data_IF_252948822821
#
_entry.id   IF_252948822821
#
_cell.length_a   1.000
_cell.length_b   1.000
_cell.length_c   1.000
_cell.angle_alpha   90.00
_cell.angle_beta   90.00
_cell.angle_gamma   90.00
#
_symmetry.space_group_name_H-M   'P 1'
#
loop_
_entity.id
_entity.type
_entity.pdbx_description
1 polymer ?
#
# COMPACT_ATOMS: atom_id res chain seq x y z
N UNK A 1 -48.94 -4.52 81.70
CA UNK A 1 -48.07 -5.67 81.44
C UNK A 1 -47.52 -5.93 79.91
N UNK A 2 -45.94 -5.15 79.92
CA UNK A 2 -45.09 -5.50 78.35
C UNK A 2 -45.48 -4.36 77.24
N UNK A 3 -45.05 -3.87 76.93
CA UNK A 3 -44.80 -3.18 75.53
C UNK A 3 -43.69 -4.17 74.50
N UNK A 4 -44.09 -4.60 73.38
CA UNK A 4 -43.05 -5.20 72.52
C UNK A 4 -42.84 -4.27 70.98
N UNK A 5 -42.49 -3.52 70.82
CA UNK A 5 -42.15 -2.98 69.20
C UNK A 5 -41.43 -3.38 68.97
N UNK A 6 -41.31 -4.33 67.19
CA UNK A 6 -40.14 -4.51 66.69
C UNK A 6 -39.90 -4.23 65.49
N UNK A 7 -38.30 -4.19 64.93
CA UNK A 7 -37.91 -2.73 64.10
C UNK A 7 -37.79 -3.33 62.65
N UNK A 8 -37.83 -3.15 62.04
CA UNK A 8 -37.41 -2.89 60.49
C UNK A 8 -36.01 -3.33 60.60
N UNK A 9 -36.01 -4.60 59.51
CA UNK A 9 -34.53 -4.90 58.91
C UNK A 9 -34.73 -4.22 57.54
N UNK A 10 -33.88 -3.26 57.10
CA UNK A 10 -33.66 -3.28 55.65
C UNK A 10 -32.36 -4.00 54.94
N UNK A 11 -32.89 -5.20 54.38
CA UNK A 11 -32.16 -5.76 53.53
C UNK A 11 -31.48 -4.92 52.41
N UNK A 12 -30.24 -5.00 51.95
CA UNK A 12 -29.81 -4.46 50.98
C UNK A 12 -30.24 -4.68 49.63
N UNK A 13 -30.06 -3.40 48.87
CA UNK A 13 -30.04 -3.62 47.29
C UNK A 13 -29.08 -4.18 46.65
N UNK A 14 -28.83 -5.29 46.52
CA UNK A 14 -27.69 -5.55 45.48
C UNK A 14 -28.22 -5.00 44.46
N UNK A 15 -27.42 -4.06 44.25
CA UNK A 15 -27.08 -3.32 43.01
C UNK A 15 -26.03 -4.13 41.96
N UNK A 16 -27.07 -4.62 41.05
CA UNK A 16 -26.66 -5.33 39.68
C UNK A 16 -25.86 -4.75 39.02
N UNK A 17 -24.85 -3.89 39.37
CA UNK A 17 -23.48 -3.40 38.45
C UNK A 17 -23.17 -4.62 37.10
N UNK A 18 -23.79 -4.26 35.98
CA UNK A 18 -23.39 -4.73 34.91
C UNK A 18 -21.61 -4.57 35.11
N UNK A 19 -21.33 -6.18 34.73
CA UNK A 19 -19.76 -6.37 34.20
C UNK A 19 -20.15 -6.31 32.88
N UNK A 20 -19.33 -5.38 32.28
CA UNK A 20 -19.23 -5.58 31.06
C UNK A 20 -17.62 -6.13 31.07
N UNK A 21 -17.00 -6.72 30.98
CA UNK A 21 -15.55 -7.14 30.85
C UNK A 21 -15.18 -6.83 29.03
N UNK A 22 -14.99 -5.76 28.22
CA UNK A 22 -14.73 -5.41 27.21
C UNK A 22 -13.17 -5.13 28.25
N UNK A 23 -12.39 -5.50 28.29
CA UNK A 23 -11.14 -4.25 29.08
C UNK A 23 -10.12 -4.66 28.10
N UNK A 24 -9.72 -3.25 27.32
CA UNK A 24 -8.72 -3.13 26.86
C UNK A 24 -7.07 -4.18 27.60
N UNK A 25 -6.44 -4.57 26.58
CA UNK A 25 -4.90 -5.69 27.79
C UNK A 25 -4.60 -4.46 27.67
N UNK A 26 -3.39 -4.71 28.27
CA UNK A 26 -2.05 -3.51 28.60
C UNK A 26 -2.32 -2.74 29.11
N UNK A 27 -2.69 -2.74 30.18
CA UNK A 27 -2.79 -1.87 31.90
C UNK A 27 -2.80 -0.31 30.78
N UNK A 28 -3.17 0.26 29.91
CA UNK A 28 -3.87 1.59 29.60
C UNK A 28 -5.41 1.81 30.10
N UNK A 29 -5.55 2.98 31.02
CA UNK A 29 -6.59 2.86 31.87
C UNK A 29 -7.76 3.74 30.99
N UNK A 30 -9.00 3.62 31.09
CA UNK A 30 -10.26 4.35 30.74
C UNK A 30 -10.12 5.69 30.63
N UNK A 31 -9.15 6.45 31.34
CA UNK A 31 -7.89 7.79 31.32
C UNK A 31 -7.38 8.10 30.46
N UNK A 32 -6.64 7.22 29.49
CA UNK A 32 -5.59 7.17 28.74
C UNK A 32 -6.28 7.50 27.23
N UNK A 33 -7.52 6.62 26.77
CA UNK A 33 -8.27 6.27 25.71
C UNK A 33 -9.03 7.72 26.15
N UNK A 34 -9.21 9.52 25.74
CA UNK A 34 -10.08 10.41 25.90
C UNK A 34 -11.53 9.94 25.86
N UNK A 35 -12.14 9.64 26.45
CA UNK A 35 -13.70 9.16 26.36
C UNK A 35 -14.34 9.32 25.19
N UNK A 36 -14.26 8.00 24.45
CA UNK A 36 -14.72 7.84 22.81
C UNK A 36 -16.01 7.11 23.07
N UNK A 37 -17.12 7.27 23.72
CA UNK A 37 -18.48 6.18 24.02
C UNK A 37 -18.28 5.57 22.29
N UNK A 38 -17.63 5.90 21.02
CA UNK A 38 -17.88 5.59 20.18
C UNK A 38 -16.58 5.14 19.31
N UNK A 39 -15.42 4.84 19.81
CA UNK A 39 -14.18 3.75 19.16
C UNK A 39 -14.32 2.71 19.03
N UNK A 40 -14.10 2.57 17.77
CA UNK A 40 -13.87 0.57 17.72
C UNK A 40 -12.77 0.68 17.53
N UNK A 41 -12.54 -0.53 18.60
CA UNK A 41 -10.61 -0.56 18.66
C UNK A 41 -10.73 -2.61 18.94
N UNK A 42 -10.67 -3.11 17.51
CA UNK A 42 -11.10 -4.51 18.04
C UNK A 42 -10.10 -5.37 18.74
N UNK A 43 -9.32 -4.93 18.18
CA UNK A 43 -7.72 -5.88 18.33
C UNK A 43 -6.92 -4.95 19.73
N UNK A 44 -7.07 -3.58 20.38
CA UNK A 44 -6.73 -3.33 21.47
C UNK A 44 -5.54 -2.39 21.61
N UNK A 45 -5.05 -1.86 20.22
CA UNK A 45 -3.75 -1.33 19.88
C UNK A 45 -3.86 0.34 20.64
N UNK A 46 -5.60 0.77 20.42
CA UNK A 46 -5.61 2.78 20.52
C UNK A 46 -6.12 2.92 19.41
N UNK A 47 -5.92 2.28 18.10
CA UNK A 47 -6.36 2.78 16.74
C UNK A 47 -7.93 2.40 16.43
N UNK A 48 -8.83 3.00 15.78
CA UNK A 48 -9.66 2.34 15.20
C UNK A 48 -10.65 3.63 14.42
N UNK A 49 -12.10 3.28 14.16
CA UNK A 49 -13.47 4.05 13.86
C UNK A 49 -13.72 4.92 14.98
N UNK A 50 -13.35 6.52 15.13
CA UNK A 50 -13.82 6.80 15.93
C UNK A 50 -12.87 7.22 17.40
N UNK A 51 -11.71 6.15 16.84
CA UNK A 51 -10.78 6.31 18.07
C UNK A 51 -9.89 8.03 17.72
N UNK A 52 -9.30 8.46 18.93
CA UNK A 52 -8.50 9.75 19.26
C UNK A 52 -7.14 9.54 19.74
N UNK A 53 -6.26 10.41 19.33
CA UNK A 53 -5.07 10.67 19.99
C UNK A 53 -4.86 11.65 20.99
N UNK A 54 -3.97 11.68 22.20
CA UNK A 54 -3.66 12.35 23.42
C UNK A 54 -4.17 13.87 22.85
N UNK A 55 -4.02 13.97 21.82
CA UNK A 55 -4.05 15.63 21.25
C UNK A 55 -5.95 16.07 20.43
N UNK A 56 -6.47 14.77 20.20
CA UNK A 56 -7.88 14.75 20.05
C UNK A 56 -8.35 14.29 18.63
N UNK A 57 -6.85 14.21 17.60
CA UNK A 57 -6.95 13.87 16.17
C UNK A 57 -7.47 12.85 15.90
N UNK A 58 -7.94 12.07 14.86
CA UNK A 58 -8.54 10.53 14.35
C UNK A 58 -7.46 9.84 14.55
N UNK A 59 -7.11 9.14 15.27
CA UNK A 59 -6.38 7.70 15.41
C UNK A 59 -6.98 6.46 14.73
N UNK A 60 -6.62 6.61 13.56
CA UNK A 60 -7.51 5.41 12.39
C UNK A 60 -6.37 4.17 12.37
N UNK A 61 -7.07 3.30 12.29
CA UNK A 61 -6.49 1.97 12.00
C UNK A 61 -6.69 1.08 10.65
N UNK A 62 -5.98 0.43 9.70
CA UNK A 62 -5.85 0.15 8.97
C UNK A 62 -5.93 -1.48 9.06
N UNK A 63 -5.88 -1.99 10.20
CA UNK A 63 -6.03 -3.93 10.35
C UNK A 63 -6.62 -3.96 11.72
N UNK A 64 -7.84 -3.58 11.65
CA UNK A 64 -8.79 -3.68 13.21
C UNK A 64 -8.41 -5.54 13.65
N UNK A 65 -7.54 -5.61 13.09
CA UNK A 65 -7.19 -7.38 13.69
C UNK A 65 -6.02 -7.97 14.78
N UNK A 66 -5.20 -6.76 13.78
CA UNK A 66 -3.86 -6.75 14.52
C UNK A 66 -3.16 -6.12 15.12
N UNK A 67 -2.99 -5.92 16.66
CA UNK A 67 -2.85 -5.04 17.52
C UNK A 67 -1.29 -4.32 17.79
N UNK A 68 -0.41 -5.18 16.51
CA UNK A 68 0.81 -4.32 15.63
C UNK A 68 0.75 -3.74 14.54
N UNK A 69 -0.22 -3.33 13.67
CA UNK A 69 -0.63 -2.90 12.49
C UNK A 69 -1.82 -1.81 12.62
N UNK A 70 -1.46 -0.63 12.50
CA UNK A 70 -2.22 0.58 12.64
C UNK A 70 -1.44 1.89 11.47
N UNK A 71 -0.63 1.95 11.18
CA UNK A 71 -0.49 3.07 10.27
C UNK A 71 -0.65 2.63 8.65
N UNK A 72 -1.33 3.92 8.17
CA UNK A 72 -1.75 3.54 6.75
C UNK A 72 -0.56 3.90 6.11
N UNK A 73 0.69 2.91 4.92
CA UNK A 73 1.52 3.77 3.89
C UNK A 73 1.08 3.37 2.50
N UNK A 74 2.22 4.24 1.76
CA UNK A 74 1.99 3.87 0.06
C UNK A 74 2.38 2.53 0.12
N UNK A 75 1.59 1.96 -1.03
CA UNK A 75 2.24 0.84 -2.04
C UNK A 75 1.26 0.73 -3.27
N UNK A 76 2.29 -0.24 -3.82
CA UNK A 76 1.53 -0.03 -5.22
C UNK A 76 1.28 -1.44 -5.66
N UNK A 77 0.13 -1.62 -6.40
CA UNK A 77 0.04 -3.01 -7.15
C UNK A 77 0.80 -3.54 -8.26
N UNK A 78 1.09 -4.77 -7.22
CA UNK A 78 2.49 -5.85 -8.20
C UNK A 78 2.11 -7.19 -8.71
N UNK A 79 1.00 -6.62 -9.55
CA UNK A 79 0.04 -7.59 -10.45
C UNK A 79 0.47 -8.90 -10.85
N UNK A 80 2.12 -8.99 -11.68
CA UNK A 80 2.87 -10.03 -12.01
C UNK A 80 4.18 -10.37 -11.05
N UNK A 81 4.50 -10.07 -9.58
CA UNK A 81 5.05 -10.40 -8.61
C UNK A 81 6.49 -10.57 -9.06
N UNK A 82 7.20 -9.86 -9.85
CA UNK A 82 8.31 -8.95 -10.10
C UNK A 82 9.23 -8.34 -8.90
N UNK A 83 8.57 -7.77 -8.54
CA UNK A 83 8.42 -6.82 -7.09
C UNK A 83 8.75 -5.40 -7.53
N UNK A 84 8.01 -5.04 -8.59
CA UNK A 84 7.82 -3.40 -9.39
C UNK A 84 6.81 -3.44 -9.15
N UNK A 85 5.55 -2.48 -8.44
CA UNK A 85 4.45 -2.40 -8.66
C UNK A 85 3.87 -1.40 -9.79
N UNK A 86 3.11 -1.42 -10.33
CA UNK A 86 2.40 -0.23 -11.33
C UNK A 86 2.79 0.80 -10.58
N UNK A 87 2.13 2.03 -11.97
CA UNK A 87 1.96 3.55 -11.44
C UNK A 87 1.39 4.25 -10.10
N UNK A 88 0.37 3.42 -10.27
CA UNK A 88 -1.03 4.18 -9.43
C UNK A 88 -1.04 3.63 -8.05
N UNK A 89 -0.77 4.72 -7.03
CA UNK A 89 -0.40 4.39 -5.29
C UNK A 89 -1.84 3.82 -4.94
N UNK A 90 -1.57 2.91 -4.09
CA UNK A 90 -2.42 1.97 -3.20
C UNK A 90 -2.25 2.37 -1.44
N UNK A 91 -3.55 2.18 -0.66
CA UNK A 91 -3.22 2.42 0.33
C UNK A 91 -2.99 0.71 0.83
N UNK A 92 -2.00 0.27 2.12
CA UNK A 92 -1.88 -0.31 2.37
C UNK A 92 -1.52 -0.37 3.78
N UNK A 93 -1.35 -1.53 4.73
CA UNK A 93 -1.06 -1.72 5.72
C UNK A 93 0.21 -1.40 6.38
N UNK A 94 1.57 -0.62 6.69
CA UNK A 94 2.30 -0.27 7.41
C UNK A 94 2.65 -1.42 8.36
N UNK A 95 4.01 -2.48 8.33
CA UNK A 95 3.91 -3.64 9.32
C UNK A 95 3.58 -5.21 8.95
N UNK A 96 2.75 -5.30 7.74
CA UNK A 96 2.43 -6.30 7.48
C UNK A 96 3.25 -6.82 6.69
N UNK A 97 3.84 -7.86 5.92
CA UNK A 97 3.52 -9.11 4.83
C UNK A 97 3.15 -8.35 3.26
N UNK A 98 3.11 -7.89 2.67
CA UNK A 98 2.71 -7.05 1.05
C UNK A 98 2.62 -9.00 0.13
N UNK A 99 1.11 -9.00 -0.38
CA UNK A 99 0.56 -9.81 -0.60
C UNK A 99 -0.18 -9.22 -1.81
N UNK A 100 0.72 -9.26 -3.10
CA UNK A 100 0.33 -8.55 -4.36
C UNK A 100 0.47 -6.97 -4.68
N UNK A 101 0.86 -6.78 -3.51
CA UNK A 101 1.79 -5.08 -3.85
C UNK A 101 3.33 -5.09 -3.55
N UNK A 102 3.84 -3.83 -4.06
CA UNK A 102 5.17 -3.47 -3.61
C UNK A 102 5.31 -2.18 -2.96
N UNK A 103 6.49 -1.74 -2.44
CA UNK A 103 6.65 -0.61 -2.29
C UNK A 103 7.83 0.40 -3.40
N UNK A 104 7.77 -0.67 -4.32
CA UNK A 104 8.93 0.61 -5.26
C UNK A 104 7.40 -0.02 -6.45
N UNK A 105 7.42 1.53 -7.24
CA UNK A 105 6.65 1.55 -8.63
C UNK A 105 7.61 1.81 -9.87
N UNK A 106 7.21 1.69 -10.63
CA UNK A 106 7.39 2.34 -11.89
C UNK A 106 7.55 1.00 -13.28
N UNK A 107 6.90 0.18 -12.66
CA UNK A 107 6.88 -1.16 -13.88
C UNK A 107 6.04 -0.21 -14.68
N UNK A 108 6.20 -0.69 -16.12
CA UNK A 108 5.95 -0.13 -17.73
C UNK A 108 4.57 -1.12 -17.98
N UNK A 109 4.63 -2.73 -17.45
CA UNK A 109 3.71 -3.49 -17.65
C UNK A 109 3.07 -4.70 -16.55
N UNK A 110 2.86 -4.29 -15.72
CA UNK A 110 2.58 -4.39 -14.50
C UNK A 110 1.86 -6.33 -14.55
N UNK A 111 1.89 -6.63 -15.61
CA UNK A 111 1.34 -7.62 -16.26
C UNK A 111 1.85 -8.89 -16.89
N UNK A 112 3.53 -8.20 -16.99
CA UNK A 112 4.56 -9.15 -17.45
C UNK A 112 6.33 -8.91 -16.74
N UNK A 113 6.09 -9.81 -16.08
CA UNK A 113 7.60 -10.17 -14.90
C UNK A 113 8.88 -10.13 -15.51
N UNK A 114 8.74 -9.77 -16.77
CA UNK A 114 10.23 -9.95 -17.42
C UNK A 114 10.25 -8.73 -18.23
N UNK A 115 9.35 -7.56 -17.92
CA UNK A 115 9.19 -6.19 -18.72
C UNK A 115 8.59 -5.18 -17.54
N UNK A 116 9.61 -4.62 -16.98
CA UNK A 116 9.47 -3.95 -15.74
C UNK A 116 10.61 -2.41 -15.93
N UNK A 117 11.37 -1.91 -17.42
CA UNK A 117 11.91 -0.67 -17.37
C UNK A 117 11.68 -0.72 -18.57
N UNK A 118 11.40 0.95 -18.90
CA UNK A 118 10.91 1.69 -20.18
C UNK A 118 12.54 2.27 -20.58
N UNK A 119 12.57 1.63 -22.01
CA UNK A 119 13.67 1.54 -22.41
C UNK A 119 13.68 2.55 -23.70
N UNK A 120 14.35 3.38 -24.53
CA UNK A 120 14.72 4.13 -25.50
C UNK A 120 15.37 3.64 -26.29
N UNK A 121 14.86 3.56 -27.73
CA UNK A 121 15.77 2.98 -28.40
C UNK A 121 15.40 3.88 -30.12
N UNK A 122 16.64 3.72 -30.76
CA UNK A 122 16.11 3.96 -32.35
C UNK A 122 16.63 2.66 -32.93
N UNK A 123 14.88 2.62 -34.26
CA UNK A 123 15.32 1.67 -35.36
C UNK A 123 16.31 1.29 -36.00
N UNK A 124 16.78 0.57 -36.35
CA UNK A 124 17.70 -0.04 -36.98
C UNK A 124 17.76 -1.76 -37.59
N UNK A 125 16.73 -1.65 -38.34
CA UNK A 125 16.29 -2.84 -38.01
C UNK A 125 17.08 -4.22 -39.34
N UNK A 126 17.79 -3.59 -40.47
CA UNK A 126 18.77 -4.19 -41.52
C UNK A 126 20.01 -4.34 -40.35
N UNK A 127 20.22 -3.16 -39.51
CA UNK A 127 21.67 -3.44 -38.92
C UNK A 127 22.44 -2.83 -39.31
N UNK A 128 22.72 -1.67 -40.53
CA UNK A 128 23.54 -0.82 -41.13
C UNK A 128 23.94 0.44 -40.44
N UNK A 129 23.49 0.48 -39.39
CA UNK A 129 23.65 1.31 -37.89
C UNK A 129 23.18 3.21 -38.38
N UNK A 130 22.29 3.23 -39.48
CA UNK A 130 21.27 4.26 -40.02
C UNK A 130 20.33 4.09 -39.22
N UNK A 131 19.38 5.09 -38.47
CA UNK A 131 18.75 4.57 -37.72
C UNK A 131 16.79 5.50 -38.08
N UNK A 132 16.19 5.14 -37.92
CA UNK A 132 15.11 6.19 -38.29
C UNK A 132 15.02 6.82 -37.08
N UNK A 133 14.57 8.35 -37.72
CA UNK A 133 14.42 10.01 -36.62
C UNK A 133 14.09 9.45 -35.26
N UNK A 134 12.79 9.17 -35.23
CA UNK A 134 11.92 8.97 -34.05
C UNK A 134 12.49 7.79 -33.34
N UNK A 135 12.46 7.62 -32.07
CA UNK A 135 12.93 6.64 -31.18
C UNK A 135 11.19 6.00 -30.86
N UNK A 136 11.57 5.19 -30.38
CA UNK A 136 10.52 4.01 -29.85
C UNK A 136 10.93 3.99 -28.37
N UNK A 137 9.51 3.71 -27.28
CA UNK A 137 9.82 3.36 -26.33
C UNK A 137 9.74 1.80 -25.55
N UNK A 138 10.17 0.97 -25.56
CA UNK A 138 9.57 -0.28 -24.87
C UNK A 138 9.98 -0.80 -23.65
N UNK A 139 8.93 -1.73 -23.21
CA UNK A 139 8.88 -2.35 -22.26
C UNK A 139 9.42 -3.38 -21.62
N UNK A 140 10.66 -3.54 -21.00
CA UNK A 140 11.62 -4.26 -21.02
C UNK A 140 12.27 -4.70 -19.77
N UNK A 141 13.32 -5.02 -19.43
CA UNK A 141 14.25 -5.75 -18.42
C UNK A 141 15.36 -4.98 -18.22
N UNK A 142 15.09 -4.01 -19.04
CA UNK A 142 15.94 -2.76 -18.84
C UNK A 142 17.36 -2.97 -20.04
N UNK A 143 17.30 -4.04 -21.08
CA UNK A 143 18.24 -4.21 -22.17
C UNK A 143 17.32 -3.27 -23.29
N UNK A 144 18.32 -3.32 -24.23
CA UNK A 144 17.66 -2.98 -25.63
C UNK A 144 17.61 -3.72 -26.47
N UNK A 145 16.54 -3.77 -27.20
CA UNK A 145 16.26 -5.01 -27.53
C UNK A 145 16.85 -5.14 -29.16
N UNK A 146 17.50 -6.00 -29.52
CA UNK A 146 17.82 -6.34 -31.43
C UNK A 146 17.26 -5.38 -32.20
N UNK A 147 17.90 -4.64 -32.68
CA UNK A 147 17.32 -4.31 -33.86
C UNK A 147 17.04 -2.50 -33.88
N UNK A 148 17.31 -2.48 -32.14
CA UNK A 148 17.42 -0.60 -31.81
C UNK A 148 18.76 -0.59 -31.37
N UNK A 149 19.05 0.82 -31.84
CA UNK A 149 20.28 1.51 -30.97
C UNK A 149 19.82 2.80 -30.44
N UNK A 150 21.02 2.74 -29.43
CA UNK A 150 20.80 3.88 -28.19
C UNK A 150 20.22 4.83 -28.44
N UNK A 151 21.09 5.36 -29.84
CA UNK A 151 21.08 6.74 -30.10
C UNK A 151 21.14 6.88 -31.46
N UNK A 152 20.35 8.34 -32.39
CA UNK A 152 19.77 8.02 -33.62
C UNK A 152 21.61 8.42 -34.47
N UNK A 153 21.43 7.65 -35.38
CA UNK A 153 22.04 8.14 -36.23
C UNK A 153 22.44 9.07 -37.14
N UNK A 154 23.82 9.90 -37.73
CA UNK A 154 23.48 11.80 -37.83
C UNK A 154 22.38 12.19 -38.79
N UNK A 155 22.34 10.75 -39.82
CA UNK A 155 21.36 10.87 -41.39
C UNK A 155 20.40 9.43 -41.29
N UNK A 156 19.10 9.90 -41.20
CA UNK A 156 17.70 9.32 -41.37
C UNK A 156 18.05 7.86 -42.30
N UNK A 157 17.94 6.73 -42.16
CA UNK A 157 17.34 5.66 -43.24
C UNK A 157 16.25 5.31 -43.75
N UNK A 158 16.05 5.67 -45.05
CA UNK A 158 14.91 5.49 -46.05
C UNK A 158 14.51 4.65 -46.16
N UNK A 159 15.11 3.61 -46.18
CA UNK A 159 14.49 1.66 -46.47
C UNK A 159 15.09 1.11 -45.54
N UNK A 160 14.68 1.05 -43.90
CA UNK A 160 15.72 0.60 -42.68
C UNK A 160 15.00 -1.15 -42.86
N UNK A 161 14.78 -1.45 -44.08
CA UNK A 161 14.32 -3.00 -44.25
C UNK A 161 15.60 -3.79 -45.49
N UNK A 162 16.34 -2.96 -45.91
CA UNK A 162 17.64 -3.07 -47.15
C UNK A 162 18.57 -2.22 -46.50
N UNK A 163 20.03 -3.17 -46.16
CA UNK A 163 21.30 -2.79 -45.65
C UNK A 163 21.76 -2.12 -46.72
N UNK A 164 21.49 -2.19 -47.85
CA UNK A 164 21.94 -1.25 -48.90
C UNK A 164 21.86 0.03 -49.47
N UNK A 165 20.70 0.35 -49.02
CA UNK A 165 19.86 1.80 -49.25
C UNK A 165 19.97 2.35 -48.36
N UNK A 166 20.78 3.09 -48.15
CA UNK A 166 21.52 4.17 -46.93
C UNK A 166 22.22 5.67 -47.34
N UNK A 167 22.40 6.59 -46.69
CA UNK A 167 23.01 7.66 -46.84
C UNK A 167 23.99 7.80 -47.16
N UNK A 168 24.38 7.72 -48.43
CA UNK A 168 25.99 7.54 -49.00
C UNK A 168 25.91 6.22 -49.74
N UNK A 169 25.17 5.25 -49.87
CA UNK A 169 25.29 4.18 -50.69
C UNK A 169 24.49 4.62 -52.06
#
# INVERSE_FOLDING_TARGET
MLHKTWSISFWAIAALLLVIPVGCKDGKTIADAINTEFCEDLDGDGFGPGCVDAEGNLATDCDDADPDVHETAQGYVDADQDGIGGREPVAICAGRPLTGESEITGDCDDHDASAFTEVTGYQDRDGDSYTAETPVVQCTDGSLPAGLLASASASVDCDDDDDAIHPGA
#
